data_IF_308177498446
#
_entry.id   IF_308177498446
#
_cell.length_a   1.000
_cell.length_b   1.000
_cell.length_c   1.000
_cell.angle_alpha   90.00
_cell.angle_beta   90.00
_cell.angle_gamma   90.00
#
_symmetry.space_group_name_H-M   'P 1'
#
loop_
_entity.id
_entity.type
_entity.pdbx_description
1 polymer ?
#
# COMPACT_ATOMS: atom_id res chain seq x y z
N UNK A 1 8.23 17.85 -23.29
CA UNK A 1 9.42 18.20 -22.25
C UNK A 1 9.49 16.82 -21.46
N UNK A 2 8.68 16.85 -20.46
CA UNK A 2 8.78 15.92 -19.23
C UNK A 2 9.62 14.52 -19.71
N UNK A 3 8.70 13.60 -20.64
CA UNK A 3 9.45 12.74 -21.45
C UNK A 3 10.75 12.71 -21.75
N UNK A 4 11.22 13.56 -22.54
CA UNK A 4 12.80 13.75 -22.68
C UNK A 4 13.70 13.88 -21.74
N UNK A 5 13.36 14.73 -20.88
CA UNK A 5 14.50 15.07 -19.09
C UNK A 5 14.58 13.65 -18.52
N UNK A 6 13.20 13.03 -18.56
CA UNK A 6 12.69 11.61 -17.89
C UNK A 6 13.95 10.67 -18.66
N UNK A 7 13.91 10.49 -19.75
CA UNK A 7 14.68 9.68 -20.55
C UNK A 7 15.95 9.99 -20.10
N UNK A 8 16.49 11.16 -20.57
CA UNK A 8 18.01 12.01 -20.12
C UNK A 8 18.37 11.56 -18.60
N UNK A 9 17.73 11.63 -17.62
CA UNK A 9 18.08 10.98 -16.28
C UNK A 9 18.24 9.89 -16.19
N UNK A 10 17.16 8.94 -16.84
CA UNK A 10 17.63 7.13 -16.64
C UNK A 10 19.05 7.22 -17.34
N UNK A 11 18.78 7.27 -18.67
CA UNK A 11 19.99 7.03 -19.54
C UNK A 11 21.31 7.36 -19.17
N UNK A 12 21.47 8.52 -18.45
CA UNK A 12 22.90 8.99 -17.52
C UNK A 12 22.79 8.59 -16.19
N UNK A 13 22.01 8.15 -15.59
CA UNK A 13 22.55 8.41 -14.32
C UNK A 13 21.94 6.92 -13.63
N UNK A 14 21.45 5.94 -14.46
CA UNK A 14 20.61 4.43 -14.18
C UNK A 14 22.05 3.87 -13.71
N UNK A 15 22.02 2.61 -13.32
CA UNK A 15 23.07 1.87 -12.70
C UNK A 15 23.33 0.93 -14.18
N UNK A 16 24.82 1.40 -14.42
CA UNK A 16 25.41 0.58 -15.71
C UNK A 16 25.01 -1.05 -16.22
N UNK A 17 24.36 -1.68 -15.22
CA UNK A 17 23.79 -3.23 -15.72
C UNK A 17 22.52 -3.49 -16.23
N UNK A 18 21.63 -2.60 -16.21
CA UNK A 18 20.92 -2.10 -16.64
C UNK A 18 20.84 -1.49 -18.57
N UNK A 19 20.44 -2.62 -19.44
CA UNK A 19 20.45 -2.52 -20.63
C UNK A 19 19.43 -1.15 -21.14
N UNK A 20 20.09 -0.42 -21.95
CA UNK A 20 19.65 1.28 -22.51
C UNK A 20 18.10 0.94 -22.56
N UNK A 21 17.52 -0.62 -23.40
CA UNK A 21 16.39 -0.55 -23.26
C UNK A 21 15.47 -0.58 -22.12
N UNK A 22 15.83 -1.01 -21.04
CA UNK A 22 15.59 -0.70 -19.32
C UNK A 22 15.50 0.12 -19.32
N UNK A 23 16.48 1.17 -19.61
CA UNK A 23 16.35 2.22 -18.92
C UNK A 23 15.30 3.26 -19.84
N UNK A 24 15.31 3.11 -20.75
CA UNK A 24 14.17 3.71 -21.65
C UNK A 24 13.01 3.29 -21.05
N UNK A 25 12.62 2.41 -21.21
CA UNK A 25 11.12 1.21 -20.07
C UNK A 25 11.04 2.37 -18.96
N UNK A 26 12.24 2.39 -17.89
CA UNK A 26 11.80 2.71 -16.92
C UNK A 26 11.46 4.12 -17.36
N UNK A 27 12.00 5.12 -17.30
CA UNK A 27 11.77 6.66 -18.48
C UNK A 27 10.43 6.44 -18.64
N UNK A 28 9.89 5.59 -19.12
CA UNK A 28 8.74 5.42 -20.08
C UNK A 28 7.63 5.35 -18.59
N UNK A 29 7.68 4.79 -18.04
CA UNK A 29 6.96 4.65 -16.09
C UNK A 29 7.11 5.95 -16.07
N UNK A 30 7.90 6.45 -16.01
CA UNK A 30 7.90 8.05 -15.33
C UNK A 30 7.03 8.69 -16.14
N UNK A 31 7.19 8.88 -17.24
CA UNK A 31 6.66 9.53 -18.24
C UNK A 31 4.77 9.43 -17.81
N UNK A 32 4.53 8.27 -18.05
CA UNK A 32 3.05 7.69 -18.54
C UNK A 32 2.78 8.04 -16.85
N UNK A 33 3.45 8.26 -15.52
CA UNK A 33 2.83 8.33 -13.85
C UNK A 33 2.95 10.09 -14.02
N UNK A 34 3.90 10.60 -14.67
CA UNK A 34 3.63 12.17 -14.61
C UNK A 34 2.75 12.41 -15.69
N UNK A 35 2.37 12.18 -16.77
CA UNK A 35 1.41 12.80 -17.30
C UNK A 35 -0.20 12.15 -16.84
N UNK A 36 -0.16 11.05 -16.04
CA UNK A 36 -1.42 11.10 -14.95
C UNK A 36 -1.37 12.07 -14.18
N UNK A 37 -0.25 12.19 -13.04
CA UNK A 37 -0.59 13.22 -12.06
C UNK A 37 -1.02 14.07 -13.18
N UNK A 38 -0.46 14.67 -13.99
CA UNK A 38 -0.50 16.85 -14.38
C UNK A 38 -2.47 16.40 -14.92
N UNK A 39 -3.04 15.29 -15.46
CA UNK A 39 -4.62 14.89 -15.42
C UNK A 39 -5.52 15.02 -14.42
N UNK A 40 -4.77 14.59 -13.16
CA UNK A 40 -5.42 14.40 -11.82
C UNK A 40 -6.06 15.70 -11.63
N UNK A 41 -7.68 15.74 -11.66
CA UNK A 41 -8.49 16.84 -10.73
C UNK A 41 -8.88 17.17 -9.46
N UNK A 42 -9.35 17.95 -8.58
CA UNK A 42 -9.60 17.39 -7.19
C UNK A 42 -11.17 17.15 -7.60
N UNK A 43 -11.80 17.34 -8.58
CA UNK A 43 -13.17 16.60 -8.73
C UNK A 43 -12.93 14.88 -8.56
N UNK A 44 -11.58 14.37 -8.60
CA UNK A 44 -11.80 12.85 -8.97
C UNK A 44 -10.91 12.20 -7.74
N UNK A 45 -11.10 11.20 -7.02
CA UNK A 45 -10.34 10.73 -6.12
C UNK A 45 -8.74 10.17 -7.27
N UNK A 46 -8.03 9.87 -6.63
CA UNK A 46 -6.53 10.70 -7.43
C UNK A 46 -6.15 8.63 -7.85
N UNK A 47 -6.67 7.74 -8.04
CA UNK A 47 -6.77 6.45 -7.68
C UNK A 47 -5.76 5.59 -8.80
N UNK A 48 -5.90 6.46 -10.16
CA UNK A 48 -5.35 6.35 -11.45
C UNK A 48 -3.45 6.60 -11.26
N UNK A 49 -3.59 7.80 -10.64
CA UNK A 49 -2.21 8.55 -10.18
C UNK A 49 -1.34 7.51 -8.85
N UNK A 50 -1.94 7.56 -8.15
CA UNK A 50 -1.42 6.68 -7.16
C UNK A 50 -0.60 5.29 -7.80
N UNK A 51 -1.64 4.71 -8.46
CA UNK A 51 -1.34 3.64 -9.07
C UNK A 51 0.18 3.49 -10.03
N UNK A 52 -0.04 4.80 -10.64
CA UNK A 52 0.81 5.06 -11.71
C UNK A 52 2.38 4.93 -11.08
N UNK A 53 1.79 6.14 -10.25
CA UNK A 53 3.22 6.27 -9.31
C UNK A 53 3.81 5.29 -8.49
N UNK A 54 3.17 4.74 -7.58
CA UNK A 54 3.11 3.52 -7.14
C UNK A 54 4.71 2.02 -7.96
N UNK A 55 4.06 2.41 -9.13
CA UNK A 55 4.40 1.41 -10.57
C UNK A 55 5.81 1.87 -10.91
N UNK A 56 5.88 3.25 -10.83
CA UNK A 56 7.39 3.94 -11.28
C UNK A 56 8.18 4.11 -9.97
N UNK A 57 7.80 4.08 -8.75
CA UNK A 57 8.65 4.25 -7.26
C UNK A 57 8.97 2.54 -7.38
N UNK A 58 8.49 1.74 -7.06
CA UNK A 58 8.53 0.04 -7.11
C UNK A 58 9.19 -0.48 -8.70
N UNK A 59 9.12 -0.24 -9.50
CA UNK A 59 9.73 -0.58 -10.89
C UNK A 59 10.74 0.09 -11.80
N UNK A 60 10.32 1.49 -11.72
CA UNK A 60 10.92 2.10 -12.47
C UNK A 60 12.12 3.14 -11.98
N UNK A 61 12.08 3.24 -10.69
CA UNK A 61 12.92 4.42 -9.56
C UNK A 61 14.12 3.34 -9.02
N UNK A 62 14.43 1.89 -9.39
CA UNK A 62 14.99 0.84 -8.56
C UNK A 62 16.43 1.12 -9.99
N UNK A 63 16.10 0.96 -11.03
CA UNK A 63 17.22 1.32 -12.07
C UNK A 63 17.81 1.75 -11.62
N UNK A 64 18.04 3.11 -10.53
CA UNK A 64 19.46 3.95 -10.75
C UNK A 64 20.10 3.30 -9.40
N UNK A 65 19.76 2.13 -8.98
CA UNK A 65 20.84 1.83 -7.47
C UNK A 65 20.43 0.13 -7.00
N UNK A 66 19.51 -0.24 -7.48
CA UNK A 66 19.35 -2.02 -7.25
C UNK A 66 19.97 -2.68 -7.96
N UNK A 67 20.93 -3.89 -7.39
CA UNK A 67 22.17 -4.37 -7.90
C UNK A 67 22.11 -5.90 -8.05
N UNK A 68 21.46 -6.38 -7.11
CA UNK A 68 21.03 -7.88 -7.34
C UNK A 68 20.10 -8.08 -6.63
N UNK A 69 19.68 -9.33 -6.84
CA UNK A 69 18.86 -10.39 -5.87
C UNK A 69 19.22 -11.22 -5.45
N UNK A 70 19.25 -11.28 -3.95
CA UNK A 70 19.58 -12.23 -2.91
C UNK A 70 18.57 -13.25 -2.61
N UNK A 71 18.74 -14.40 -3.00
CA UNK A 71 17.55 -15.72 -2.63
C UNK A 71 18.45 -16.66 -1.28
N UNK A 72 17.90 -17.98 -0.96
CA UNK A 72 18.67 -18.33 0.00
C UNK A 72 20.42 -19.12 -0.08
N UNK A 73 19.95 -19.61 -1.38
CA UNK A 73 21.08 -19.68 -1.95
C UNK A 73 22.48 -18.70 -2.24
N UNK A 74 21.98 -17.64 -2.04
CA UNK A 74 23.09 -16.53 -2.41
C UNK A 74 22.68 -15.67 -3.78
N UNK A 75 23.15 -14.76 -4.63
CA UNK A 75 22.87 -14.06 -5.31
C UNK A 75 22.36 -14.76 -6.35
N UNK A 76 21.25 -14.41 -6.67
CA UNK A 76 20.54 -15.08 -8.26
C UNK A 76 21.07 -14.45 -9.35
N UNK A 77 21.95 -15.15 -10.54
CA UNK A 77 21.70 -14.52 -11.35
C UNK A 77 20.69 -14.11 -12.15
N UNK A 78 20.47 -12.58 -13.12
CA UNK A 78 19.70 -12.71 -13.83
C UNK A 78 19.95 -11.52 -15.08
N UNK A 79 19.70 -12.05 -16.49
CA UNK A 79 20.00 -11.70 -17.86
C UNK A 79 19.33 -10.44 -17.57
N UNK A 80 20.78 -9.38 -18.66
CA UNK A 80 20.38 -8.13 -19.01
C UNK A 80 19.09 -8.05 -19.96
N UNK A 81 18.74 -9.30 -20.54
CA UNK A 81 17.21 -9.79 -21.12
C UNK A 81 15.82 -9.84 -20.59
N UNK A 82 15.98 -10.39 -19.75
CA UNK A 82 15.13 -10.70 -18.51
C UNK A 82 14.62 -9.24 -17.51
N UNK A 83 15.35 -8.73 -17.26
CA UNK A 83 15.33 -7.30 -16.61
C UNK A 83 15.15 -6.11 -17.78
N UNK A 84 15.33 -6.18 -18.86
CA UNK A 84 14.51 -5.05 -20.41
C UNK A 84 12.92 -5.74 -20.40
N UNK A 85 12.75 -6.87 -20.04
CA UNK A 85 11.55 -8.02 -20.20
C UNK A 85 10.58 -7.44 -19.10
N UNK A 86 11.49 -7.32 -17.81
CA UNK A 86 10.48 -6.72 -17.13
C UNK A 86 9.78 -5.80 -16.59
N UNK A 87 11.03 -4.82 -17.38
CA UNK A 87 10.37 -3.00 -16.80
C UNK A 87 9.91 -2.88 -18.17
N UNK A 88 9.97 -3.58 -19.55
CA UNK A 88 8.21 -3.86 -20.55
C UNK A 88 7.44 -4.38 -20.41
N UNK A 89 7.23 -5.36 -19.36
CA UNK A 89 6.12 -5.92 -18.65
C UNK A 89 5.13 -4.95 -17.80
N UNK A 90 5.72 -4.68 -16.78
CA UNK A 90 5.58 -3.15 -16.42
C UNK A 90 4.77 -2.26 -17.32
N UNK A 91 5.86 -2.01 -17.93
CA UNK A 91 5.22 -0.43 -18.85
C UNK A 91 3.93 -1.34 -19.86
N UNK A 92 3.51 -2.72 -20.04
CA UNK A 92 2.61 -2.91 -20.84
C UNK A 92 1.68 -2.84 -19.78
N UNK A 93 1.47 -3.55 -18.40
CA UNK A 93 0.73 -3.45 -17.16
C UNK A 93 -0.31 -2.35 -17.80
N UNK A 94 0.95 -1.38 -16.90
CA UNK A 94 0.39 -0.14 -16.61
C UNK A 94 -0.44 0.89 -17.63
N UNK A 95 -0.01 0.75 -18.99
CA UNK A 95 -1.11 1.12 -20.32
C UNK A 95 -2.05 0.35 -20.53
N UNK A 96 -2.59 -0.90 -19.83
CA UNK A 96 -3.58 -1.73 -19.76
C UNK A 96 -4.41 -1.32 -18.59
N UNK A 97 -3.80 -0.92 -17.56
CA UNK A 97 -4.52 -0.47 -16.60
C UNK A 97 -5.12 0.62 -16.57
N UNK A 98 -4.59 1.86 -17.35
CA UNK A 98 -4.85 2.89 -17.71
C UNK A 98 -6.27 3.06 -18.87
N UNK A 99 -6.18 2.24 -19.78
CA UNK A 99 -7.19 1.98 -20.79
C UNK A 99 -8.31 1.55 -19.73
N UNK A 100 -8.06 0.20 -19.31
CA UNK A 100 -9.45 -0.20 -18.97
C UNK A 100 -10.40 0.48 -17.46
N UNK A 101 -9.23 1.04 -17.05
CA UNK A 101 -9.41 2.01 -16.19
C UNK A 101 -10.56 3.49 -16.29
N UNK A 102 -10.27 3.64 -17.14
CA UNK A 102 -11.05 4.78 -18.17
C UNK A 102 -11.85 3.79 -18.63
N UNK A 103 -12.27 2.89 -18.78
CA UNK A 103 -13.73 2.15 -19.70
C UNK A 103 -14.22 1.80 -18.14
N UNK A 104 -13.55 1.04 -17.59
CA UNK A 104 -14.52 1.01 -16.00
C UNK A 104 -15.02 2.37 -15.38
N UNK A 105 -14.13 3.17 -14.86
CA UNK A 105 -14.76 4.64 -14.83
C UNK A 105 -16.31 4.86 -15.08
N UNK A 106 -16.48 4.98 -16.31
CA UNK A 106 -17.94 5.04 -16.84
C UNK A 106 -19.02 4.40 -15.70
N UNK A 107 -18.51 3.21 -15.99
CA UNK A 107 -19.20 1.80 -15.22
C UNK A 107 -19.75 2.39 -13.40
N UNK A 108 -18.37 2.97 -13.04
CA UNK A 108 -18.62 3.46 -11.56
C UNK A 108 -19.28 4.59 -11.36
N UNK A 109 -19.38 5.50 -12.24
CA UNK A 109 -19.97 7.01 -12.58
C UNK A 109 -21.43 6.53 -12.65
N UNK A 110 -22.00 5.64 -13.24
CA UNK A 110 -23.24 4.80 -13.45
C UNK A 110 -24.20 4.55 -12.54
N UNK A 111 -23.24 3.83 -11.16
CA UNK A 111 -24.03 2.91 -10.35
C UNK A 111 -23.63 4.60 -9.08
N UNK A 112 -22.43 5.32 -9.36
CA UNK A 112 -23.03 6.47 -8.23
C UNK A 112 -23.64 6.75 -7.15
N UNK A 113 -25.22 7.27 -7.80
CA UNK A 113 -25.97 7.81 -7.61
C UNK A 113 -27.13 6.78 -6.71
N UNK A 114 -26.92 5.30 -7.22
CA UNK A 114 -27.45 4.31 -6.60
C UNK A 114 -26.41 3.91 -5.21
N UNK A 115 -25.01 4.28 -4.95
CA UNK A 115 -24.61 3.95 -3.70
C UNK A 115 -24.04 5.00 -3.09
N UNK A 116 -24.44 6.26 -3.73
CA UNK A 116 -24.97 7.54 -2.61
C UNK A 116 -26.24 7.66 -1.77
N UNK A 117 -27.22 6.70 -2.46
CA UNK A 117 -28.39 6.70 -1.89
C UNK A 117 -28.37 5.32 -0.62
N UNK A 118 -27.30 5.04 -0.63
CA UNK A 118 -26.97 3.60 0.65
C UNK A 118 -26.62 4.37 1.84
N UNK A 119 -25.89 5.15 1.57
CA UNK A 119 -25.17 6.50 3.34
C UNK A 119 -25.97 7.61 3.62
N UNK A 120 -26.15 7.42 4.53
CA UNK A 120 -26.82 8.99 5.50
C UNK A 120 -25.63 10.22 4.91
N UNK A 121 -26.75 11.44 5.22
CA UNK A 121 -26.54 12.21 4.75
C UNK A 121 -25.54 12.83 5.77
N UNK A 122 -24.62 13.44 4.01
CA UNK A 122 -23.13 13.67 4.71
C UNK A 122 -22.79 14.98 5.24
N UNK A 123 -23.87 15.90 5.55
CA UNK A 123 -23.85 17.34 6.16
C UNK A 123 -23.98 16.80 7.68
N UNK A 124 -24.62 15.21 8.09
CA UNK A 124 -24.50 14.80 9.52
C UNK A 124 -23.32 14.37 9.94
N UNK A 125 -22.22 14.03 9.49
CA UNK A 125 -21.08 14.13 9.85
C UNK A 125 -20.11 14.68 10.11
N UNK A 126 -20.06 15.93 9.91
CA UNK A 126 -19.37 17.60 9.98
C UNK A 126 -19.34 17.57 11.34
N UNK A 127 -18.32 18.26 11.82
CA UNK A 127 -18.84 19.16 13.14
C UNK A 127 -19.21 18.71 14.74
N UNK A 128 -19.33 17.07 14.85
CA UNK A 128 -19.80 16.47 15.93
C UNK A 128 -18.83 15.92 16.55
N UNK A 129 -18.96 16.00 18.19
CA UNK A 129 -18.17 15.31 19.42
C UNK A 129 -18.09 13.85 19.05
N UNK A 130 -19.00 13.32 18.11
CA UNK A 130 -19.12 11.76 18.00
C UNK A 130 -17.87 11.23 16.58
N UNK A 131 -17.11 12.39 16.15
CA UNK A 131 -16.20 11.78 15.13
C UNK A 131 -15.22 11.87 16.16
N UNK A 132 -14.86 12.79 16.85
CA UNK A 132 -13.94 12.77 17.92
C UNK A 132 -13.71 11.83 18.84
N UNK A 133 -15.08 11.60 19.56
CA UNK A 133 -14.93 10.07 20.62
C UNK A 133 -14.92 8.85 19.76
N UNK A 134 -15.39 8.95 18.38
CA UNK A 134 -15.12 7.52 17.24
C UNK A 134 -13.68 7.84 17.66
N UNK A 135 -12.80 8.82 16.85
CA UNK A 135 -11.32 8.69 16.48
C UNK A 135 -10.72 8.19 17.83
N UNK A 136 -10.68 8.58 19.29
CA UNK A 136 -10.27 8.20 20.53
C UNK A 136 -11.24 6.79 20.41
N UNK A 137 -11.90 6.11 20.43
CA UNK A 137 -12.60 4.57 20.57
C UNK A 137 -11.35 3.99 19.51
N UNK A 138 -11.46 4.47 18.50
CA UNK A 138 -10.66 3.79 17.29
C UNK A 138 -9.05 3.47 17.52
N UNK A 139 -8.33 4.99 18.17
CA UNK A 139 -7.12 4.52 19.10
C UNK A 139 -7.25 3.41 20.03
N UNK A 140 -7.62 3.74 20.28
CA UNK A 140 -8.17 2.54 21.70
C UNK A 140 -8.43 0.96 20.84
N UNK A 141 -8.70 1.18 20.02
CA UNK A 141 -9.42 -0.36 19.46
C UNK A 141 -7.78 -0.88 18.64
N UNK A 142 -7.30 0.28 18.10
CA UNK A 142 -5.94 0.12 17.55
C UNK A 142 -5.01 -0.70 18.37
N UNK A 143 -5.31 0.13 19.50
CA UNK A 143 -4.23 -0.36 20.48
C UNK A 143 -4.67 -2.12 21.37
N UNK A 144 -5.64 -1.75 21.46
CA UNK A 144 -6.09 -3.08 22.14
C UNK A 144 -5.97 -4.35 20.69
N UNK A 145 -6.12 -3.90 19.69
CA UNK A 145 -6.20 -4.71 18.87
C UNK A 145 -4.52 -5.44 18.37
N UNK A 146 -3.81 -4.59 18.79
CA UNK A 146 -2.13 -4.72 19.01
C UNK A 146 -2.16 -5.37 20.16
N UNK A 147 -2.04 -5.57 21.52
CA UNK A 147 -2.36 -6.36 22.47
C UNK A 147 -2.40 -7.45 22.22
N UNK A 148 -3.71 -7.99 21.63
CA UNK A 148 -4.17 -9.32 21.38
C UNK A 148 -3.22 -9.63 19.76
N UNK A 149 -3.08 -8.92 19.22
CA UNK A 149 -2.00 -9.38 17.70
C UNK A 149 -0.86 -9.84 18.14
N UNK A 150 0.19 -9.23 19.33
CA UNK A 150 0.97 -9.34 19.90
C UNK A 150 1.33 -10.37 20.48
N UNK A 151 0.25 -11.19 21.60
CA UNK A 151 0.45 -11.98 22.13
C UNK A 151 0.89 -13.43 21.13
N UNK A 152 0.51 -13.63 20.44
CA UNK A 152 0.18 -15.12 19.36
C UNK A 152 -1.11 -15.66 19.24
N UNK A 153 -1.02 -15.10 17.59
CA UNK A 153 -1.46 -16.44 16.81
C UNK A 153 -2.74 -16.50 17.13
N UNK A 154 -3.14 -16.79 17.94
CA UNK A 154 -5.01 -17.22 18.28
C UNK A 154 -6.31 -16.84 18.35
N UNK A 155 -6.34 -15.16 18.72
CA UNK A 155 -7.18 -14.28 18.37
C UNK A 155 -7.33 -13.96 17.27
N UNK A 156 -6.71 -14.13 15.78
CA UNK A 156 -7.21 -13.86 14.57
C UNK A 156 -8.51 -13.14 14.53
N UNK A 157 -9.39 -13.83 14.76
CA UNK A 157 -10.93 -12.68 15.02
C UNK A 157 -11.24 -11.46 15.45
N UNK A 158 -10.79 -11.11 17.07
CA UNK A 158 -10.77 -9.93 17.33
C UNK A 158 -9.83 -8.58 16.56
N UNK A 159 -8.51 -9.41 16.33
CA UNK A 159 -7.79 -8.72 15.92
C UNK A 159 -7.90 -8.18 14.74
N UNK A 160 -8.72 -8.97 13.33
CA UNK A 160 -9.42 -8.62 12.12
C UNK A 160 -10.48 -8.13 12.24
N UNK A 161 -11.46 -7.89 13.09
CA UNK A 161 -12.48 -6.92 13.92
C UNK A 161 -11.87 -5.81 14.35
N UNK A 162 -11.19 -5.44 14.90
CA UNK A 162 -10.72 -4.29 15.26
C UNK A 162 -9.78 -3.50 13.97
N UNK A 163 -9.07 -4.39 13.53
CA UNK A 163 -8.47 -3.56 12.62
C UNK A 163 -9.38 -3.03 11.39
N UNK A 164 -10.46 -3.67 11.23
CA UNK A 164 -11.76 -3.69 10.02
C UNK A 164 -12.15 -2.21 10.39
N UNK A 165 -12.59 -2.32 11.93
CA UNK A 165 -13.39 -1.20 12.88
C UNK A 165 -12.48 -0.07 13.06
N UNK A 166 -11.20 0.15 13.26
CA UNK A 166 -9.93 0.73 13.09
C UNK A 166 -10.20 1.56 11.96
N UNK A 167 -10.42 1.47 10.88
CA UNK A 167 -10.49 2.05 9.31
C UNK A 167 -9.78 3.32 9.29
N UNK A 168 -8.64 3.27 9.33
CA UNK A 168 -7.63 4.15 10.10
C UNK A 168 -7.86 5.39 9.25
N UNK A 169 -7.84 5.26 7.72
CA UNK A 169 -8.02 6.00 6.76
C UNK A 169 -9.20 6.45 6.57
N UNK A 170 -10.60 6.26 7.15
CA UNK A 170 -11.49 7.02 7.01
C UNK A 170 -12.04 7.77 8.35
N UNK A 171 -11.27 7.51 9.10
CA UNK A 171 -11.54 8.68 10.50
C UNK A 171 -10.54 9.93 9.75
N UNK A 172 -9.29 9.62 9.78
CA UNK A 172 -8.12 10.37 9.12
C UNK A 172 -8.88 11.38 8.34
N UNK A 173 -9.31 10.78 7.16
CA UNK A 173 -10.15 11.73 5.91
C UNK A 173 -11.14 12.47 6.37
N UNK A 174 -11.79 11.93 7.69
CA UNK A 174 -13.26 12.55 8.16
C UNK A 174 -12.21 13.86 8.76
N UNK A 175 -11.53 13.36 10.07
CA UNK A 175 -10.89 14.80 10.42
C UNK A 175 -10.18 15.40 9.65
N UNK A 176 -9.59 15.47 8.74
CA UNK A 176 -8.79 16.39 8.12
C UNK A 176 -9.80 17.13 6.76
N UNK A 177 -11.14 16.52 6.78
CA UNK A 177 -12.32 17.35 5.61
C UNK A 177 -12.86 18.55 7.32
N UNK A 178 -12.86 17.89 8.45
CA UNK A 178 -12.99 18.63 9.20
C UNK A 178 -12.66 20.03 9.33
N UNK A 179 -11.53 19.61 9.81
CA UNK A 179 -10.16 20.44 9.93
C UNK A 179 -10.20 21.47 8.65
N UNK A 180 -10.28 21.04 6.97
CA UNK A 180 -10.49 21.73 6.18
C UNK A 180 -11.54 22.67 5.96
N UNK A 181 -13.11 22.38 6.33
CA UNK A 181 -14.29 23.01 6.53
C UNK A 181 -14.16 24.11 7.15
N UNK A 182 -13.80 23.89 8.54
CA UNK A 182 -14.07 24.45 9.97
C UNK A 182 -12.96 25.43 9.95
N UNK A 183 -11.66 24.90 9.81
CA UNK A 183 -10.26 25.85 9.80
C UNK A 183 -9.61 26.07 11.16
N UNK A 184 -10.49 25.51 12.22
CA UNK A 184 -10.32 25.22 13.67
C UNK A 184 -8.66 25.20 13.82
N UNK A 185 -8.39 25.58 15.43
CA UNK A 185 -7.13 24.64 15.81
C UNK A 185 -7.53 23.48 16.62
N UNK A 186 -8.61 23.65 16.56
CA UNK A 186 -8.77 22.20 17.62
C UNK A 186 -8.95 20.92 16.66
N UNK A 187 -9.72 20.89 15.40
CA UNK A 187 -9.72 20.19 14.88
C UNK A 187 -8.55 19.73 13.89
N UNK A 188 -7.56 20.77 13.88
CA UNK A 188 -5.94 20.71 12.98
C UNK A 188 -5.23 19.61 14.04
N UNK A 189 -5.39 20.00 15.68
CA UNK A 189 -5.13 19.46 16.61
C UNK A 189 -4.97 17.92 16.39
N UNK A 190 -6.40 17.73 17.02
CA UNK A 190 -6.96 16.50 16.59
C UNK A 190 -6.26 15.78 15.17
N UNK A 191 -6.68 15.82 14.14
CA UNK A 191 -6.02 15.60 12.96
C UNK A 191 -4.64 15.04 13.41
N UNK A 192 -3.92 16.07 13.17
CA UNK A 192 -2.52 16.00 13.27
C UNK A 192 -1.98 14.66 14.58
N UNK A 193 -2.33 15.20 15.60
CA UNK A 193 -2.92 14.11 16.85
C UNK A 193 -3.20 12.40 16.60
N UNK A 194 -4.21 12.38 15.98
CA UNK A 194 -4.46 10.92 15.49
C UNK A 194 -3.30 10.87 14.19
N UNK A 195 -2.89 11.47 13.24
CA UNK A 195 -2.14 10.95 12.14
C UNK A 195 -0.95 10.42 13.56
N UNK A 196 -0.07 11.53 14.07
CA UNK A 196 1.15 10.78 14.97
C UNK A 196 0.57 10.11 15.87
N UNK A 197 -0.20 9.68 16.57
CA UNK A 197 -0.82 8.35 17.29
C UNK A 197 -0.58 6.93 16.51
N UNK A 198 -1.39 7.25 15.16
CA UNK A 198 -1.28 6.04 14.26
C UNK A 198 0.22 5.51 13.74
N UNK A 199 0.89 6.92 13.96
CA UNK A 199 2.40 6.30 13.58
C UNK A 199 3.06 6.35 14.24
N UNK A 200 3.22 6.32 15.52
CA UNK A 200 3.92 5.82 16.75
C UNK A 200 3.49 4.43 16.90
N UNK A 201 1.98 4.23 16.71
CA UNK A 201 1.48 2.95 16.99
C UNK A 201 2.31 1.84 15.88
N UNK A 202 2.05 2.76 15.00
CA UNK A 202 2.49 1.54 13.48
C UNK A 202 4.11 1.44 13.76
N UNK A 203 5.04 2.74 14.30
CA UNK A 203 6.29 2.01 14.42
C UNK A 203 6.61 1.43 15.98
N UNK A 204 6.05 1.17 16.95
CA UNK A 204 6.00 0.05 17.79
C UNK A 204 5.71 -1.10 17.53
N UNK A 205 5.12 -1.34 16.46
CA UNK A 205 5.02 -2.55 15.77
C UNK A 205 5.98 -3.29 14.88
N UNK A 206 7.28 -2.52 14.76
CA UNK A 206 8.37 -2.35 13.88
C UNK A 206 8.06 -2.73 12.19
N UNK A 207 6.64 -2.11 11.75
CA UNK A 207 6.62 -1.92 10.72
C UNK A 207 6.23 -0.83 10.08
N UNK A 208 7.28 -0.20 9.74
CA UNK A 208 7.69 0.88 8.76
C UNK A 208 6.30 1.48 7.97
N UNK A 209 5.90 0.44 7.20
CA UNK A 209 4.88 1.07 6.69
C UNK A 209 3.75 1.32 7.02
N UNK A 210 3.67 0.86 8.38
CA UNK A 210 2.60 1.07 9.05
C UNK A 210 2.68 2.75 9.92
N UNK A 211 4.09 2.99 9.68
CA UNK A 211 4.11 4.05 10.69
C UNK A 211 4.38 5.63 9.62
N UNK A 212 4.57 5.38 8.43
CA UNK A 212 4.33 6.24 7.52
C UNK A 212 3.02 6.43 6.65
N UNK A 213 2.47 5.58 6.25
CA UNK A 213 0.91 5.31 5.40
C UNK A 213 0.61 6.41 6.36
N UNK A 214 -0.11 6.59 7.10
CA UNK A 214 -0.98 7.78 7.79
C UNK A 214 -0.54 9.11 7.16
N UNK A 215 1.31 9.63 7.55
CA UNK A 215 1.62 10.34 6.85
C UNK A 215 1.16 10.36 5.04
N UNK A 216 1.29 10.19 4.51
CA UNK A 216 1.33 9.06 2.89
C UNK A 216 -0.04 10.05 2.46
N UNK A 217 -1.28 9.37 3.60
CA UNK A 217 -2.75 9.36 3.54
C UNK A 217 -2.89 11.11 3.61
N UNK A 218 -2.38 11.57 4.67
CA UNK A 218 -2.50 13.13 4.84
C UNK A 218 -1.89 13.54 3.53
N UNK A 219 -0.60 13.37 2.73
CA UNK A 219 -0.13 14.16 1.69
C UNK A 219 -1.15 13.70 0.80
N UNK A 220 -1.39 12.58 0.43
CA UNK A 220 -2.59 12.50 -0.53
C UNK A 220 -3.74 12.96 -0.34
N UNK A 221 -4.23 13.46 0.59
CA UNK A 221 -6.11 14.03 0.88
C UNK A 221 -5.56 15.20 0.70
N UNK A 222 -4.03 15.77 0.86
CA UNK A 222 -3.50 17.28 0.67
C UNK A 222 -3.28 17.99 -0.69
N UNK A 223 -2.75 17.19 -1.26
CA UNK A 223 -2.39 16.77 -2.74
C UNK A 223 -4.03 17.10 -3.36
N UNK A 224 -4.91 16.24 -2.86
CA UNK A 224 -6.74 15.96 -3.53
C UNK A 224 -7.38 16.80 -3.57
N UNK A 225 -7.55 17.55 -2.31
CA UNK A 225 -8.03 18.98 -1.52
C UNK A 225 -7.77 19.95 -2.14
N UNK A 226 -6.36 20.52 -2.35
CA UNK A 226 -5.52 21.65 -2.68
C UNK A 226 -5.72 21.59 -4.14
N UNK A 227 -5.24 20.42 -4.61
CA UNK A 227 -4.52 20.59 -6.07
C UNK A 227 -3.24 20.47 -6.11
N UNK A 228 -2.63 20.65 -5.44
CA UNK A 228 -0.83 20.41 -5.08
C UNK A 228 -0.02 19.92 -4.58
N UNK A 229 0.38 18.98 -4.84
CA UNK A 229 1.86 18.25 -3.91
C UNK A 229 2.65 18.73 -3.62
N UNK A 230 2.55 18.50 -1.91
CA UNK A 230 3.51 18.85 -1.34
C UNK A 230 5.20 18.76 -1.51
N UNK A 231 6.05 18.84 -2.01
CA UNK A 231 7.30 18.69 -2.21
C UNK A 231 7.98 18.70 -0.60
N UNK A 232 8.14 19.44 -0.05
CA UNK A 232 8.57 19.63 1.21
C UNK A 232 8.01 18.61 2.20
N UNK A 233 6.79 18.07 2.21
CA UNK A 233 6.29 16.70 2.86
C UNK A 233 6.76 15.39 2.24
N UNK A 234 7.01 15.40 0.90
CA UNK A 234 7.45 13.85 -0.08
C UNK A 234 9.19 13.97 0.52
N UNK A 235 9.97 15.52 0.59
CA UNK A 235 11.65 15.03 1.31
C UNK A 235 11.27 14.92 2.75
N UNK A 236 10.44 15.17 3.26
CA UNK A 236 10.41 14.68 5.24
C UNK A 236 10.05 13.53 4.85
N UNK A 237 9.05 12.71 4.32
CA UNK A 237 8.58 11.28 4.43
C UNK A 237 9.82 10.32 3.88
N UNK A 238 10.60 10.81 2.86
CA UNK A 238 11.25 10.40 2.03
C UNK A 238 12.86 10.09 2.86
N UNK A 239 13.09 11.43 3.54
CA UNK A 239 14.39 11.00 5.01
C UNK A 239 13.97 10.28 5.86
N UNK A 240 12.65 10.21 6.47
CA UNK A 240 12.23 9.86 7.55
C UNK A 240 12.58 8.08 7.24
N UNK A 241 11.75 7.64 6.10
CA UNK A 241 11.76 6.42 5.20
C UNK A 241 13.56 6.09 5.48
N UNK A 242 14.36 6.74 5.18
CA UNK A 242 15.59 6.34 4.71
C UNK A 242 16.29 6.28 6.07
N UNK A 243 16.39 7.12 7.07
CA UNK A 243 16.54 7.55 8.80
C UNK A 243 16.19 6.19 9.39
N UNK A 244 15.15 5.39 9.57
CA UNK A 244 14.21 4.63 9.83
C UNK A 244 14.75 3.06 9.37
N UNK A 245 14.53 2.99 7.87
CA UNK A 245 14.40 1.70 7.11
C UNK A 245 15.94 0.83 7.70
N UNK A 246 17.21 1.34 8.04
CA UNK A 246 18.40 0.64 8.98
C UNK A 246 18.04 -0.16 10.55
N UNK A 247 17.21 0.98 10.88
CA UNK A 247 17.13 0.99 12.72
C UNK A 247 15.93 -0.38 12.64
N UNK A 248 14.98 -0.37 11.57
CA UNK A 248 13.59 -1.67 11.66
C UNK A 248 14.30 -2.73 11.93
N UNK A 249 15.60 -2.97 11.43
CA UNK A 249 16.12 -4.79 11.64
C UNK A 249 16.70 -5.02 12.53
N UNK A 250 17.43 -4.13 13.64
CA UNK A 250 17.45 -4.03 14.87
C UNK A 250 16.91 -3.67 15.94
N UNK A 251 15.91 -3.29 15.61
CA UNK A 251 14.21 -3.22 16.31
C UNK A 251 13.76 -4.53 16.21
N UNK A 252 13.60 -5.09 15.62
CA UNK A 252 13.11 -6.00 15.15
C UNK A 252 13.66 -7.82 15.98
N UNK A 253 14.81 -7.36 15.77
CA UNK A 253 15.74 -8.33 16.05
C UNK A 253 15.81 -8.53 18.07
N UNK A 254 15.85 -7.42 18.11
CA UNK A 254 15.65 -7.54 19.62
C UNK A 254 14.23 -7.38 20.24
N UNK A 255 12.79 -7.17 19.76
CA UNK A 255 11.41 -7.29 20.20
C UNK A 255 10.89 -8.29 19.75
N UNK A 256 11.11 -9.17 18.53
CA UNK A 256 10.24 -10.20 18.01
C UNK A 256 11.16 -11.19 18.60
N UNK A 257 13.12 -11.81 18.57
CA UNK A 257 13.59 -12.56 18.75
C UNK A 257 14.49 -12.87 20.51
N UNK A 258 14.17 -11.09 21.21
CA UNK A 258 14.69 -11.42 22.60
C UNK A 258 13.72 -11.37 23.77
N UNK A 259 12.56 -12.00 23.59
CA UNK A 259 11.51 -11.79 24.55
C UNK A 259 10.56 -10.53 24.61
N UNK A 260 9.42 -10.82 25.56
CA UNK A 260 8.74 -9.68 25.72
C UNK A 260 8.94 -8.50 26.02
N UNK A 261 9.52 -7.54 25.49
CA UNK A 261 9.97 -6.43 25.50
C UNK A 261 8.51 -5.60 25.78
N UNK A 262 8.40 -4.77 26.75
CA UNK A 262 7.23 -3.89 27.45
C UNK A 262 6.98 -2.87 26.57
N UNK A 263 5.45 -1.93 26.73
CA UNK A 263 5.55 -1.20 25.49
C UNK A 263 6.09 -0.16 25.84
N UNK A 264 6.15 0.51 26.68
CA UNK A 264 7.28 1.81 27.84
C UNK A 264 8.44 1.45 26.94
N UNK A 265 8.90 0.53 27.18
CA UNK A 265 10.36 -0.09 26.51
C UNK A 265 10.91 0.16 25.43
N UNK A 266 9.64 -0.38 24.38
CA UNK A 266 10.00 -0.34 22.78
C UNK A 266 10.26 1.22 22.13
N UNK A 267 9.72 2.49 22.95
CA UNK A 267 10.54 3.59 22.73
C UNK A 267 11.68 3.39 22.56
N UNK A 268 12.36 2.92 23.59
CA UNK A 268 13.93 3.43 23.82
C UNK A 268 14.51 2.45 23.27
N UNK A 269 14.08 0.94 22.82
CA UNK A 269 14.47 0.54 21.73
C UNK A 269 14.77 0.84 20.51
N UNK A 270 13.76 1.31 19.78
CA UNK A 270 13.67 2.13 18.68
C UNK A 270 14.44 2.90 18.90
N UNK A 271 14.92 4.38 19.57
CA UNK A 271 15.63 5.33 20.10
C UNK A 271 17.85 4.89 19.64
N UNK A 272 17.57 3.55 20.44
CA UNK A 272 18.77 2.91 20.39
C UNK A 272 18.97 2.09 19.23
N UNK A 273 18.34 1.84 18.40
CA UNK A 273 18.31 0.94 17.51
C UNK A 273 18.55 2.06 15.94
N UNK A 274 17.76 3.44 16.26
CA UNK A 274 18.54 4.55 15.36
C UNK A 274 19.73 4.75 15.67
N UNK A 275 20.06 4.99 17.07
CA UNK A 275 21.74 5.52 17.41
C UNK A 275 22.93 4.66 17.12
N UNK A 276 22.38 3.04 17.51
CA UNK A 276 23.18 2.22 16.56
C UNK A 276 23.55 1.81 15.20
N UNK A 277 22.25 2.08 14.01
CA UNK A 277 22.72 2.10 13.10
C UNK A 277 23.10 3.01 12.61
N UNK A 278 23.05 4.56 13.27
CA UNK A 278 23.98 5.54 12.44
C UNK A 278 25.20 6.17 13.23
N UNK A 279 25.81 4.99 14.01
CA UNK A 279 26.71 5.57 14.60
C UNK A 279 28.01 4.60 14.29
N UNK A 280 27.23 3.43 13.79
CA UNK A 280 28.24 1.85 13.37
C UNK A 280 28.81 2.65 12.09
N UNK A 281 30.44 2.12 12.72
CA UNK A 281 31.22 2.35 11.01
C UNK A 281 30.65 1.83 9.81
N UNK A 282 29.73 1.45 9.48
CA UNK A 282 29.16 1.14 8.22
C UNK A 282 28.60 2.35 7.46
N UNK A 283 29.05 2.59 6.07
CA UNK A 283 29.53 3.90 5.25
C UNK A 283 27.69 3.94 4.66
N UNK A 284 27.55 5.27 4.97
CA UNK A 284 26.11 5.90 4.70
C UNK A 284 25.44 5.10 3.28
N UNK A 285 26.52 4.70 2.73
CA UNK A 285 26.49 4.25 1.28
C UNK A 285 25.30 3.01 1.25
N UNK A 286 26.07 2.00 2.54
CA UNK A 286 24.98 0.65 2.45
C UNK A 286 23.61 0.87 3.02
N UNK A 287 22.87 2.36 3.97
CA UNK A 287 21.85 2.22 4.39
C UNK A 287 21.19 2.68 3.03
N UNK A 288 21.27 3.56 2.23
CA UNK A 288 20.98 4.22 1.02
C UNK A 288 20.66 2.81 0.17
N UNK A 289 21.75 2.05 0.23
CA UNK A 289 21.02 0.54 -0.78
C UNK A 289 20.22 0.11 -0.36
N UNK A 290 20.19 -0.06 1.14
CA UNK A 290 19.28 -1.40 1.23
C UNK A 290 17.63 -0.58 1.25
N UNK A 291 17.71 0.92 1.08
CA UNK A 291 16.86 1.59 0.79
C UNK A 291 16.04 1.30 -0.17
N UNK A 292 16.75 1.21 -1.29
CA UNK A 292 16.86 1.30 -2.57
C UNK A 292 16.35 -0.31 -2.99
N UNK A 293 17.04 -1.36 -2.05
CA UNK A 293 17.15 -2.84 -2.69
C UNK A 293 15.38 -2.99 -2.09
N UNK A 294 14.80 -2.64 -1.11
CA UNK A 294 13.41 -2.34 -0.74
C UNK A 294 12.29 -1.54 -1.81
N UNK A 295 12.96 -1.06 -2.41
CA UNK A 295 12.02 -0.32 -3.38
C UNK A 295 12.00 -0.75 -4.64
N UNK A 296 13.23 -2.28 -4.54
CA UNK A 296 13.52 -3.19 -6.02
C UNK A 296 12.39 -3.96 -6.71
N UNK A 297 11.24 -3.53 -6.70
CA UNK A 297 10.24 -4.91 -6.91
C UNK A 297 10.30 -5.20 -8.53
N UNK A 298 11.31 -4.85 -9.03
CA UNK A 298 11.55 -5.17 -10.32
C UNK A 298 12.20 -6.44 -10.68
N UNK A 299 13.13 -6.61 -9.70
CA UNK A 299 14.02 -7.53 -9.63
C UNK A 299 13.24 -9.27 -9.56
N UNK A 300 12.01 -9.25 -8.80
CA UNK A 300 11.25 -10.34 -8.48
C UNK A 300 10.82 -10.75 -10.00
N UNK A 301 10.09 -9.32 -10.56
CA UNK A 301 9.58 -9.49 -12.01
C UNK A 301 10.46 -9.99 -12.91
N UNK A 302 11.61 -9.75 -12.83
CA UNK A 302 12.82 -10.28 -13.40
C UNK A 302 13.16 -11.49 -13.53
N UNK A 303 13.38 -11.93 -12.12
CA UNK A 303 13.64 -13.57 -11.92
C UNK A 303 12.86 -14.35 -12.18
N UNK A 304 11.30 -13.76 -12.58
CA UNK A 304 10.11 -14.63 -12.86
C UNK A 304 9.99 -14.62 -14.42
N UNK A 305 10.25 -13.59 -14.82
CA UNK A 305 10.59 -14.25 -16.66
C UNK A 305 11.71 -14.53 -16.92
N UNK A 306 12.98 -14.88 -16.08
CA UNK A 306 14.52 -15.69 -16.20
C UNK A 306 13.87 -17.19 -16.07
N UNK A 307 13.14 -17.33 -14.94
CA UNK A 307 12.72 -18.83 -14.53
C UNK A 307 11.77 -19.53 -14.92
N UNK A 308 10.46 -18.89 -15.48
CA UNK A 308 9.38 -19.37 -16.04
C UNK A 308 9.51 -19.22 -17.26
N UNK A 309 9.12 -20.56 -18.10
CA UNK A 309 8.89 -21.29 -17.58
C UNK A 309 9.78 -22.48 -17.82
N UNK A 310 11.21 -22.45 -17.87
CA UNK A 310 12.54 -23.09 -17.44
C UNK A 310 12.26 -23.87 -16.03
N UNK A 311 12.47 -23.22 -15.29
CA UNK A 311 13.07 -23.51 -14.24
C UNK A 311 11.56 -23.95 -13.27
N UNK A 312 10.88 -22.96 -13.11
CA UNK A 312 9.68 -22.75 -12.44
C UNK A 312 8.70 -22.87 -13.60
N UNK A 313 7.78 -23.98 -13.18
CA UNK A 313 6.31 -24.37 -14.44
C UNK A 313 5.29 -23.06 -13.85
N UNK A 314 4.55 -22.60 -14.97
CA UNK A 314 3.23 -21.83 -14.88
C UNK A 314 2.77 -22.29 -13.88
N UNK A 315 2.29 -21.30 -12.69
CA UNK A 315 1.34 -22.11 -11.69
C UNK A 315 -0.57 -22.03 -12.09
N UNK A 316 -0.25 -21.50 -13.50
CA UNK A 316 -2.09 -21.17 -14.01
C UNK A 316 -3.12 -20.52 -12.73
N UNK A 317 -4.31 -20.98 -12.87
CA UNK A 317 -5.43 -20.83 -12.24
C UNK A 317 -5.66 -20.82 -11.08
N UNK A 318 -4.72 -22.39 -10.31
CA UNK A 318 -4.98 -22.81 -9.19
C UNK A 318 -4.90 -21.87 -7.80
N UNK A 319 -4.23 -20.78 -7.75
CA UNK A 319 -4.13 -19.43 -6.82
C UNK A 319 -5.62 -18.68 -7.07
N UNK A 320 -5.86 -18.71 -8.35
CA UNK A 320 -6.62 -17.55 -8.68
C UNK A 320 -8.00 -18.27 -7.93
N UNK A 321 -8.45 -19.66 -8.03
CA UNK A 321 -9.25 -20.20 -7.09
C UNK A 321 -9.79 -20.02 -6.11
N UNK A 322 -8.85 -19.63 -5.53
CA UNK A 322 -8.67 -18.83 -4.17
C UNK A 322 -9.86 -17.68 -3.89
N UNK A 323 -9.60 -17.09 -4.86
CA UNK A 323 -10.66 -15.53 -5.01
C UNK A 323 -11.49 -15.77 -4.42
N UNK A 324 -12.36 -16.33 -4.69
CA UNK A 324 -14.25 -16.58 -4.26
C UNK A 324 -14.06 -16.75 -2.85
N UNK A 325 -13.24 -17.94 -2.57
CA UNK A 325 -12.87 -18.50 -1.17
C UNK A 325 -12.80 -17.35 0.09
N UNK A 326 -12.57 -16.25 -0.80
CA UNK A 326 -12.17 -15.32 0.27
C UNK A 326 -13.11 -14.19 0.71
N UNK A 327 -13.92 -14.05 -0.03
CA UNK A 327 -15.25 -13.71 0.57
C UNK A 327 -15.98 -14.42 1.63
N UNK A 328 -15.54 -15.03 2.39
CA UNK A 328 -15.87 -15.73 2.98
C UNK A 328 -15.35 -15.21 4.31
N UNK A 329 -16.04 -14.69 5.46
CA UNK A 329 -15.43 -14.00 6.86
C UNK A 329 -14.93 -15.21 7.60
N UNK A 330 -13.71 -15.38 8.48
CA UNK A 330 -12.91 -15.79 8.87
C UNK A 330 -13.95 -16.91 10.48
N UNK A 331 -14.98 -15.67 10.71
CA UNK A 331 -15.55 -16.51 11.75
C UNK A 331 -16.61 -17.05 11.20
N UNK A 332 -16.95 -17.35 10.03
CA UNK A 332 -17.89 -18.29 9.41
C UNK A 332 -17.11 -19.52 8.59
N UNK A 333 -16.11 -19.17 8.53
CA UNK A 333 -14.67 -20.32 8.16
C UNK A 333 -13.47 -20.05 9.03
N UNK A 334 -13.78 -20.56 9.98
CA UNK A 334 -11.94 -20.20 10.97
C UNK A 334 -10.88 -21.20 10.21
N UNK A 335 -11.04 -22.40 9.22
CA UNK A 335 -10.31 -23.07 9.04
C UNK A 335 -10.16 -22.13 7.46
N UNK A 336 -10.28 -21.48 6.89
CA UNK A 336 -10.11 -20.66 5.85
C UNK A 336 -8.27 -20.51 5.26
N UNK A 337 -8.66 -21.16 4.41
CA UNK A 337 -6.79 -20.58 4.19
C UNK A 337 -6.27 -19.76 3.78
N UNK A 338 -5.21 -19.45 4.28
CA UNK A 338 -4.57 -17.70 4.54
C UNK A 338 -4.13 -17.37 2.91
N UNK A 339 -4.68 -16.83 2.34
CA UNK A 339 -4.08 -16.24 1.06
C UNK A 339 -2.99 -15.82 1.02
N UNK A 340 -2.55 -14.90 1.93
CA UNK A 340 -0.90 -14.29 1.91
C UNK A 340 0.27 -15.37 2.09
N UNK A 341 -0.05 -16.31 3.05
CA UNK A 341 0.87 -17.74 2.90
C UNK A 341 0.72 -18.35 1.87
N UNK A 342 -0.50 -18.92 0.95
CA UNK A 342 -0.58 -19.37 -0.52
C UNK A 342 -0.02 -19.08 -1.43
N UNK A 343 -0.07 -17.17 -1.65
CA UNK A 343 0.36 -16.80 -2.44
C UNK A 343 2.06 -16.25 -2.52
N UNK A 344 2.23 -15.71 -1.32
CA UNK A 344 3.60 -15.32 -1.04
C UNK A 344 4.55 -16.40 -0.48
N UNK A 345 4.01 -17.10 0.56
CA UNK A 345 4.77 -17.97 0.81
C UNK A 345 5.44 -19.22 -0.32
N UNK A 346 4.54 -19.64 -1.39
CA UNK A 346 4.89 -20.42 -2.61
C UNK A 346 5.15 -19.63 -3.61
N UNK A 347 5.37 -18.27 -3.68
CA UNK A 347 6.30 -17.61 -4.57
C UNK A 347 7.59 -17.68 -4.06
N UNK A 348 7.53 -17.77 -2.49
CA UNK A 348 8.92 -17.57 -1.98
C UNK A 348 9.87 -18.10 -1.58
N UNK A 349 8.83 -19.63 -1.80
CA UNK A 349 9.55 -20.96 -2.13
C UNK A 349 10.04 -21.78 -3.20
N UNK A 350 9.14 -21.59 -4.41
CA UNK A 350 9.03 -21.54 -5.94
C UNK A 350 10.73 -20.65 -6.32
N UNK A 351 10.83 -19.69 -5.99
CA UNK A 351 11.80 -18.73 -6.40
C UNK A 351 12.93 -18.57 -5.14
N UNK A 352 12.91 -19.91 -4.99
CA UNK A 352 14.31 -19.91 -3.54
C UNK A 352 14.90 -18.25 -3.48
N UNK A 353 13.99 -17.74 -2.56
CA UNK A 353 13.78 -16.79 -1.83
C UNK A 353 13.26 -16.78 -0.33
N UNK A 354 13.35 -17.62 0.08
CA UNK A 354 12.96 -17.72 1.38
C UNK A 354 13.12 -19.41 1.67
N UNK A 355 12.87 -19.78 3.00
CA UNK A 355 13.29 -21.21 3.51
C UNK A 355 11.49 -21.49 4.14
N UNK A 356 11.23 -22.24 4.22
CA UNK A 356 9.90 -22.49 4.77
C UNK A 356 10.00 -21.97 6.64
N UNK A 357 10.98 -22.16 7.24
CA UNK A 357 11.33 -21.27 8.47
C UNK A 357 10.68 -19.54 8.07
N UNK A 358 12.15 -19.36 6.92
CA UNK A 358 11.56 -17.93 6.87
C UNK A 358 9.90 -17.11 6.57
N UNK A 359 9.27 -17.85 5.75
CA UNK A 359 8.36 -17.81 5.40
C UNK A 359 7.14 -17.20 6.61
N UNK A 360 7.32 -18.35 7.75
CA UNK A 360 6.79 -17.82 9.29
C UNK A 360 7.31 -16.27 9.80
N UNK A 361 8.20 -15.90 8.85
CA UNK A 361 8.75 -14.86 10.00
C UNK A 361 8.48 -13.52 9.30
N UNK A 362 8.51 -13.49 7.88
CA UNK A 362 8.84 -12.44 7.03
C UNK A 362 7.98 -13.14 5.52
N UNK A 363 7.14 -11.87 5.25
CA UNK A 363 6.89 -12.27 3.94
C UNK A 363 7.07 -11.64 3.08
N UNK A 364 7.23 -12.11 1.51
CA UNK A 364 7.16 -11.59 0.59
C UNK A 364 6.43 -11.24 -0.08
N UNK A 365 6.25 -10.06 -0.57
CA UNK A 365 4.78 -9.71 -1.75
C UNK A 365 4.97 -10.12 -2.55
N UNK A 366 4.08 -10.58 -3.71
CA UNK A 366 4.30 -10.93 -4.87
C UNK A 366 3.52 -9.92 -5.57
N UNK A 367 4.74 -9.57 -6.60
CA UNK A 367 3.89 -7.97 -7.42
C UNK A 367 3.10 -8.48 -8.71
N UNK A 368 1.56 -7.64 -8.48
CA UNK A 368 0.90 -7.70 -9.88
C UNK A 368 1.29 -8.58 -11.52
N UNK A 369 2.01 -7.84 -11.92
CA UNK A 369 2.81 -7.99 -12.98
C UNK A 369 3.34 -9.39 -12.76
N UNK A 370 4.09 -9.71 -11.79
CA UNK A 370 5.23 -11.19 -11.38
C UNK A 370 3.65 -12.53 -11.40
N UNK A 371 2.51 -11.94 -10.74
CA UNK A 371 1.36 -13.00 -10.31
C UNK A 371 0.89 -13.14 -11.33
N UNK A 372 0.47 -12.40 -12.35
CA UNK A 372 0.00 -12.36 -14.05
C UNK A 372 1.45 -13.42 -15.02
N UNK A 373 2.33 -12.86 -14.91
CA UNK A 373 3.36 -13.71 -15.83
C UNK A 373 3.30 -15.01 -15.35
N UNK A 374 3.72 -15.40 -14.10
CA UNK A 374 3.80 -16.70 -12.99
C UNK A 374 2.41 -17.48 -13.84
N UNK A 375 1.75 -17.05 -13.55
CA UNK A 375 0.41 -17.91 -14.26
C UNK A 375 -0.03 -18.08 -15.24
N UNK A 376 0.39 -16.87 -16.20
CA UNK A 376 0.18 -17.21 -18.06
C UNK A 376 0.95 -16.62 -18.56
N UNK A 377 2.20 -15.99 -18.46
CA UNK A 377 2.98 -15.21 -19.66
C UNK A 377 2.78 -14.10 -19.46
N UNK A 378 3.00 -13.63 -20.25
CA UNK A 378 2.66 -12.29 -20.83
C UNK A 378 1.10 -11.98 -20.99
N UNK A 379 0.17 -13.22 -21.63
CA UNK A 379 -1.52 -12.97 -21.50
C UNK A 379 -1.51 -12.41 -19.93
N UNK A 380 -1.29 -13.55 -18.78
CA UNK A 380 -1.52 -12.76 -17.44
C UNK A 380 -1.25 -12.07 -17.22
N UNK A 381 -0.28 -11.01 -17.78
CA UNK A 381 0.19 -9.31 -17.59
C UNK A 381 -0.78 -8.95 -18.09
N UNK A 382 -1.46 -9.12 -19.06
CA UNK A 382 -2.62 -8.43 -19.67
C UNK A 382 -3.58 -8.63 -18.42
N UNK A 383 -4.41 -9.75 -18.41
CA UNK A 383 -5.04 -10.26 -17.82
C UNK A 383 -5.36 -9.76 -16.12
N UNK A 384 -4.22 -9.82 -15.37
CA UNK A 384 -3.66 -9.04 -14.52
C UNK A 384 -4.55 -7.57 -14.38
N UNK A 385 -3.36 -6.91 -15.76
CA UNK A 385 -3.74 -5.69 -15.81
C UNK A 385 -4.86 -5.26 -15.94
N UNK A 386 -6.05 -5.75 -16.93
CA UNK A 386 -7.15 -5.46 -17.16
C UNK A 386 -8.16 -5.50 -15.77
N UNK A 387 -7.59 -6.42 -15.01
CA UNK A 387 -8.44 -6.77 -13.59
C UNK A 387 -8.49 -5.31 -12.84
N UNK A 388 -7.00 -5.25 -12.51
CA UNK A 388 -6.82 -4.21 -11.64
C UNK A 388 -7.46 -3.11 -12.48
N UNK A 389 -7.28 -2.52 -13.52
CA UNK A 389 -7.62 -0.99 -14.26
C UNK A 389 -8.94 -1.22 -13.90
N UNK A 390 -9.76 -2.04 -14.16
CA UNK A 390 -11.39 -2.40 -14.40
C UNK A 390 -11.44 -2.04 -13.00
N UNK A 391 -11.23 -2.39 -11.40
CA UNK A 391 -11.16 -2.02 -9.97
C UNK A 391 -11.06 -0.76 -10.20
N UNK A 392 -9.63 -0.40 -10.40
CA UNK A 392 -9.14 1.15 -10.20
C UNK A 392 -10.19 1.99 -10.83
N UNK A 393 -10.50 1.82 -11.95
CA UNK A 393 -11.56 2.59 -12.80
C UNK A 393 -13.11 2.85 -11.83
N UNK A 394 -13.36 1.84 -12.16
CA UNK A 394 -14.96 1.35 -11.44
C UNK A 394 -15.06 2.03 -10.06
N UNK A 395 -13.76 1.89 -9.11
CA UNK A 395 -13.26 2.90 -8.22
C UNK A 395 -13.54 4.07 -7.96
N UNK A 396 -12.95 4.55 -8.87
CA UNK A 396 -12.60 6.07 -9.06
C UNK A 396 -14.08 6.57 -9.60
N UNK A 397 -14.96 6.02 -10.82
CA UNK A 397 -16.30 6.66 -10.74
C UNK A 397 -17.22 6.62 -9.68
N UNK A 398 -17.56 5.43 -9.09
CA UNK A 398 -18.08 5.39 -7.52
C UNK A 398 -18.21 6.26 -6.61
N UNK A 399 -16.79 6.43 -6.45
CA UNK A 399 -16.56 7.41 -4.96
C UNK A 399 -16.54 8.63 -5.25
N UNK A 400 -17.91 9.57 -5.09
CA UNK A 400 -17.71 11.01 -5.04
C UNK A 400 -16.55 11.58 -4.21
N UNK A 401 -15.87 12.31 -4.35
CA UNK A 401 -15.61 13.81 -3.66
C UNK A 401 -16.05 14.38 -2.92
N UNK A 402 -17.08 14.92 -3.73
CA UNK A 402 -18.35 15.82 -3.37
C UNK A 402 -18.70 15.23 -2.02
N UNK A 403 -18.82 14.33 -1.72
CA UNK A 403 -19.51 13.17 -1.05
C UNK A 403 -18.22 12.92 0.80
N UNK A 404 -18.85 13.70 1.74
CA UNK A 404 -17.82 13.52 2.55
C UNK A 404 -17.34 11.93 3.06
N UNK A 405 -18.46 11.14 3.17
CA UNK A 405 -18.18 9.97 3.18
C UNK A 405 -17.93 9.00 1.65
N UNK A 406 -18.40 9.19 1.18
CA UNK A 406 -17.77 8.33 -0.63
C UNK A 406 -16.34 8.82 -0.50
N UNK A 407 -15.98 10.37 -0.51
CA UNK A 407 -14.65 10.76 -0.10
C UNK A 407 -13.48 9.27 0.84
N UNK A 408 -14.02 9.54 2.09
CA UNK A 408 -13.37 9.07 3.07
C UNK A 408 -13.36 7.34 2.40
N UNK A 409 -14.08 6.73 1.96
CA UNK A 409 -14.40 5.19 1.69
C UNK A 409 -13.21 5.48 0.33
N UNK A 410 -13.36 6.20 -0.47
CA UNK A 410 -12.29 6.10 -1.57
C UNK A 410 -11.14 5.89 -1.13
N UNK A 411 -10.75 6.67 -0.07
CA UNK A 411 -9.45 7.28 -0.10
C UNK A 411 -8.96 5.98 1.24
N UNK A 412 -9.70 5.31 1.66
CA UNK A 412 -9.16 4.30 2.59
C UNK A 412 -9.60 3.10 1.33
N UNK A 413 -10.04 2.98 0.14
CA UNK A 413 -9.32 2.33 -0.64
C UNK A 413 -8.13 2.11 -1.53
N UNK A 414 -8.22 3.71 -1.66
CA UNK A 414 -6.85 3.89 -2.71
C UNK A 414 -5.63 3.64 -1.58
N UNK A 415 -5.42 3.38 -0.30
CA UNK A 415 -4.10 2.65 0.28
C UNK A 415 -4.26 1.33 0.62
N UNK A 416 -5.47 0.81 -0.26
CA UNK A 416 -5.29 -0.79 -0.32
C UNK A 416 -4.81 -0.86 -1.43
N UNK A 417 -4.45 0.09 -2.42
CA UNK A 417 -4.31 -0.06 -4.35
C UNK A 417 -2.32 -0.12 -3.96
N UNK A 418 -1.99 -0.95 -3.82
CA UNK A 418 0.07 -1.11 -3.15
C UNK A 418 0.32 -1.98 -4.69
N UNK A 419 1.28 -1.57 -5.61
CA UNK A 419 1.86 -2.35 -6.63
C UNK A 419 2.28 -3.30 -6.18
N UNK A 420 2.71 -3.78 -4.75
CA UNK A 420 3.00 -4.94 -4.16
C UNK A 420 2.34 -5.70 -3.37
N UNK A 421 1.57 -6.35 -4.32
CA UNK A 421 0.45 -7.29 -3.52
C UNK A 421 -0.24 -8.11 -5.03
N UNK A 422 -0.69 -9.60 -4.04
CA UNK A 422 -0.85 -10.42 -5.48
C UNK A 422 -2.50 -9.90 -5.79
N UNK A 423 -3.27 -10.48 -6.51
CA UNK A 423 -4.44 -10.19 -7.06
C UNK A 423 -5.45 -10.50 -6.65
N UNK A 424 -5.97 -11.48 -5.56
CA UNK A 424 -6.53 -12.01 -4.42
C UNK A 424 -6.59 -11.01 -3.29
N UNK A 425 -5.67 -9.82 -3.54
CA UNK A 425 -5.42 -9.02 -2.02
C UNK A 425 -7.39 -8.01 -2.19
N UNK A 426 -6.94 -7.66 -3.67
CA UNK A 426 -7.53 -6.50 -4.57
C UNK A 426 -9.48 -7.26 -4.50
N UNK A 427 -9.94 -8.24 -4.37
CA UNK A 427 -10.86 -8.76 -4.57
C UNK A 427 -11.81 -9.26 -3.40
N UNK A 428 -11.13 -9.08 -2.77
CA UNK A 428 -11.30 -9.57 -1.33
C UNK A 428 -11.38 -8.80 0.35
N UNK A 429 -10.33 -7.60 0.38
CA UNK A 429 -10.48 -6.70 1.22
C UNK A 429 -11.40 -5.63 0.86
N UNK A 430 -11.68 -5.30 -0.15
CA UNK A 430 -12.38 -4.07 -0.38
C UNK A 430 -13.97 -4.71 -0.36
N UNK A 431 -14.56 -5.95 -0.95
CA UNK A 431 -16.13 -5.58 -0.43
C UNK A 431 -16.57 -5.63 1.23
N UNK A 432 -15.42 -6.11 1.98
CA UNK A 432 -15.57 -6.32 3.35
C UNK A 432 -15.49 -4.82 4.11
N UNK A 433 -14.00 -4.31 4.12
CA UNK A 433 -13.76 -2.71 3.98
C UNK A 433 -15.12 -1.90 3.92
N UNK A 434 -16.08 -2.18 2.49
CA UNK A 434 -17.12 -1.52 2.31
C UNK A 434 -18.18 -1.53 3.19
N UNK A 435 -18.70 -3.08 3.67
CA UNK A 435 -19.81 -3.31 4.77
C UNK A 435 -19.71 -2.87 5.87
N UNK A 436 -18.23 -3.06 6.03
CA UNK A 436 -17.76 -2.31 7.40
C UNK A 436 -17.97 -0.43 7.67
N UNK A 437 -17.31 -0.34 7.39
CA UNK A 437 -17.11 0.90 6.37
C UNK A 437 -18.43 2.21 6.72
N UNK A 438 -19.28 1.34 5.92
CA UNK A 438 -20.82 1.40 5.95
C UNK A 438 -21.15 1.27 7.15
N UNK A 439 -21.37 0.24 7.69
CA UNK A 439 -22.15 0.04 9.45
C UNK A 439 -21.41 0.73 9.86
N UNK A 440 -20.54 1.52 10.46
CA UNK A 440 -19.45 2.46 10.95
C UNK A 440 -20.37 3.80 10.87
N UNK A 441 -20.24 4.14 9.14
CA UNK A 441 -21.23 5.62 8.98
C UNK A 441 -22.48 5.72 9.50
N UNK A 442 -23.45 4.08 9.21
CA UNK A 442 -24.63 4.43 9.87
C UNK A 442 -24.41 4.54 11.58
N UNK A 443 -23.87 3.46 11.93
CA UNK A 443 -23.93 3.52 13.66
C UNK A 443 -23.31 5.28 14.22
N UNK A 444 -22.55 5.77 13.39
CA UNK A 444 -22.16 7.35 13.66
C UNK A 444 -23.13 8.22 13.47
N UNK A 445 -24.04 8.07 12.64
CA UNK A 445 -25.07 8.67 11.97
C UNK A 445 -26.29 8.60 13.41
N UNK A 446 -26.43 7.62 13.45
CA UNK A 446 -27.38 7.13 14.70
C UNK A 446 -27.16 7.65 15.97
N UNK A 447 -25.93 7.20 16.49
CA UNK A 447 -25.09 8.02 17.68
C UNK A 447 -25.68 9.77 17.64
N UNK A 448 -25.71 9.85 16.50
CA UNK A 448 -25.19 11.61 16.67
C UNK A 448 -27.03 12.20 16.62
N UNK A 449 -28.03 11.33 16.14
CA UNK A 449 -29.38 11.64 16.26
C UNK A 449 -29.64 11.67 18.55
N UNK A 450 -28.43 11.33 19.24
CA UNK A 450 -29.19 11.30 20.59
C UNK A 450 -28.30 11.69 20.99
N UNK A 451 -27.40 12.86 20.52
CA UNK A 451 -26.79 13.90 20.99
C UNK A 451 -26.83 15.01 20.77
N UNK A 452 -27.89 16.05 21.58
CA UNK A 452 -28.55 16.76 21.20
C UNK A 452 -27.17 18.24 20.69
N UNK A 453 -27.59 18.73 19.77
CA UNK A 453 -26.66 19.91 19.11
C UNK A 453 -27.06 21.07 20.01
N UNK A 454 -25.83 21.38 20.74
CA UNK A 454 -26.00 22.65 21.60
C UNK A 454 -25.69 24.08 20.26
#
# INVERSE_FOLDING_TARGET
MVGVLLLGIHAFFAAPQYPMAARAGAAALGTLAFAVIQRTTTKHLPFLAVVAVTQYVFFGFPVFKARRLVGVGGPIPISETSLTYAVWAVVLFLVVVLITARMAKRIGEWLSPVVRRLFPDPRSLTGSFMVRAFSVFSIGLLVVAWFVGVKGRESTSLATVASLVAAEQLIQTILYRDWHATKSPISRAWFFGYTAAASIAGLLTGMLGLALFPWLAALVLGWQLSGRLSTRAIALMFLAFVVLTPAKHLYRQQVWRGGDVAISQRFDVWTAAVEQSWSSDRKTSGHVDAAADRLSALLFVAQAIEWVPRNVGHSGSSRWKLIPMSYIPRFLWPEKPDLTRAYNGEYALSFGLQTEMGIRSTALNLPHVLDGYWAYGWWGVIAVGVIIGGLVGFYEGLFDPANPVLHALGMTYLFKMHAEGHVGLFFTGVPQIFLVSLAIMWFLWAARMFVPVR
#
